data_IF_710781528832
#
_entry.id   IF_710781528832
#
_cell.length_a   1.000
_cell.length_b   1.000
_cell.length_c   1.000
_cell.angle_alpha   90.00
_cell.angle_beta   90.00
_cell.angle_gamma   90.00
#
_symmetry.space_group_name_H-M   'P 1'
#
loop_
_entity.id
_entity.type
_entity.pdbx_description
1 polymer ?
#
# COMPACT_ATOMS: atom_id res chain seq x y z
N UNK A 1 0.74 0.87 1.49
CA UNK A 1 1.89 0.34 2.34
C UNK A 1 2.41 -0.03 2.01
N UNK A 2 4.02 0.23 2.65
CA UNK A 2 5.31 -0.03 2.07
C UNK A 2 6.25 -0.42 3.54
N UNK A 3 8.00 -1.31 3.28
CA UNK A 3 8.45 -1.75 4.37
C UNK A 3 9.45 -0.37 4.87
N UNK A 4 9.61 -0.25 6.23
CA UNK A 4 10.31 0.45 6.26
C UNK A 4 11.64 0.26 6.46
N UNK A 5 12.52 0.85 5.37
CA UNK A 5 13.84 0.85 5.45
C UNK A 5 15.01 1.92 6.03
N UNK A 6 15.46 1.58 6.87
CA UNK A 6 16.40 2.43 7.90
C UNK A 6 17.50 2.72 7.25
N UNK A 7 17.20 4.17 6.64
CA UNK A 7 18.71 4.90 5.88
C UNK A 7 19.88 4.85 6.21
N UNK A 8 20.23 5.08 7.72
CA UNK A 8 21.24 5.12 8.05
C UNK A 8 21.35 4.36 10.11
N UNK A 9 22.17 3.80 11.00
CA UNK A 9 22.23 3.61 11.95
C UNK A 9 21.47 4.38 13.12
N UNK A 10 21.83 5.54 12.71
CA UNK A 10 20.73 6.45 13.66
C UNK A 10 19.55 6.81 14.34
N UNK A 11 18.93 6.37 12.41
CA UNK A 11 17.76 6.21 12.62
C UNK A 11 16.76 4.70 13.46
N UNK A 12 15.98 5.17 13.60
CA UNK A 12 14.72 3.92 14.52
C UNK A 12 15.37 2.81 13.40
N UNK A 13 15.53 1.48 14.12
CA UNK A 13 15.94 0.70 13.78
C UNK A 13 15.14 -0.40 13.48
N UNK A 14 15.46 -1.10 12.31
CA UNK A 14 14.60 -2.08 12.19
C UNK A 14 13.65 -3.25 12.60
N UNK A 15 11.96 -3.33 13.26
CA UNK A 15 11.39 -4.22 14.16
C UNK A 15 11.72 -5.15 13.93
N UNK A 16 10.99 -5.66 12.10
CA UNK A 16 10.86 -6.34 11.43
C UNK A 16 10.67 -6.40 9.77
N UNK A 17 11.06 -7.60 8.74
CA UNK A 17 11.10 -7.37 7.99
C UNK A 17 9.84 -7.90 7.57
N UNK A 18 8.54 -7.55 6.99
CA UNK A 18 7.30 -8.26 6.49
C UNK A 18 7.91 -9.06 5.17
N UNK A 19 6.97 -9.99 5.13
CA UNK A 19 6.57 -11.41 3.85
C UNK A 19 6.23 -10.33 2.95
N UNK A 20 6.28 -11.04 1.60
CA UNK A 20 5.45 -10.92 0.48
C UNK A 20 3.80 -11.16 0.86
N UNK A 21 3.53 -12.34 1.75
CA UNK A 21 2.13 -12.87 1.91
C UNK A 21 1.54 -12.11 3.05
N UNK A 22 2.75 -11.52 3.77
CA UNK A 22 2.01 -10.63 4.87
C UNK A 22 1.27 -9.17 4.21
N UNK A 23 2.18 -8.55 2.93
CA UNK A 23 1.50 -7.28 2.45
C UNK A 23 0.24 -7.73 1.81
N UNK A 24 0.19 -8.66 0.70
CA UNK A 24 -0.93 -9.18 0.34
C UNK A 24 -1.99 -9.22 1.52
N UNK A 25 -1.91 -9.72 2.42
CA UNK A 25 -2.85 -10.04 3.91
C UNK A 25 -2.91 -8.53 3.97
N UNK A 26 -2.46 -7.78 4.04
CA UNK A 26 -2.92 -6.12 3.89
C UNK A 26 -4.04 -5.64 3.20
N UNK A 27 -3.32 -5.81 1.98
CA UNK A 27 -3.77 -5.75 1.23
C UNK A 27 -5.35 -6.00 1.12
N UNK A 28 -5.72 -7.23 1.21
CA UNK A 28 -7.06 -7.91 1.62
C UNK A 28 -7.80 -7.65 2.90
N UNK A 29 -7.24 -7.27 3.32
CA UNK A 29 -7.73 -6.77 4.17
C UNK A 29 -8.45 -5.02 4.36
N UNK A 30 -7.40 -4.42 3.51
CA UNK A 30 -7.94 -2.97 3.66
C UNK A 30 -9.15 -3.16 2.48
N UNK A 31 -9.29 -3.89 1.00
CA UNK A 31 -10.06 -4.05 0.48
C UNK A 31 -11.58 -4.41 1.42
N UNK A 32 -11.23 -5.34 1.96
CA UNK A 32 -12.55 -6.02 3.18
C UNK A 32 -13.05 -4.89 3.64
N UNK A 33 -12.31 -3.79 4.16
CA UNK A 33 -12.44 -2.48 4.89
C UNK A 33 -13.46 -1.38 3.68
N UNK A 34 -13.01 -1.75 2.59
CA UNK A 34 -13.74 -0.62 2.02
C UNK A 34 -13.33 0.33 1.42
N UNK A 35 -11.73 0.14 1.53
CA UNK A 35 -11.04 0.61 0.41
C UNK A 35 -10.99 0.64 -1.14
N UNK A 36 -11.01 1.93 -1.65
CA UNK A 36 -11.18 1.55 -3.39
C UNK A 36 -9.98 1.15 -3.91
N UNK A 37 -9.03 1.42 -3.68
CA UNK A 37 -7.80 1.40 -4.39
C UNK A 37 -6.69 1.48 -2.71
N UNK A 38 -5.79 0.38 -3.46
CA UNK A 38 -4.49 0.12 -2.07
C UNK A 38 -3.45 -0.41 -2.78
N UNK A 39 -2.18 0.01 -2.23
CA UNK A 39 -0.96 0.11 -2.98
C UNK A 39 -0.45 -0.53 -1.54
N UNK A 40 0.46 -2.09 -2.01
CA UNK A 40 1.08 -2.77 -0.71
C UNK A 40 1.71 -3.94 -0.78
N UNK A 41 3.17 -3.44 -0.82
CA UNK A 41 4.34 -4.46 -1.33
C UNK A 41 5.67 -3.89 -0.57
N UNK A 42 6.94 -4.46 -0.63
CA UNK A 42 8.15 -3.86 -0.10
C UNK A 42 8.29 -2.88 0.00
N UNK A 43 8.42 -2.60 -1.24
CA UNK A 43 8.90 -1.01 -2.21
C UNK A 43 8.11 -0.07 -2.27
N UNK A 44 6.40 0.06 -1.80
CA UNK A 44 5.44 1.00 -1.95
C UNK A 44 6.16 2.38 -1.13
N UNK A 45 6.10 3.37 -2.10
CA UNK A 45 5.97 4.62 -1.45
C UNK A 45 5.31 5.32 -2.11
N UNK A 46 4.96 6.65 -1.41
CA UNK A 46 3.81 7.34 -1.53
C UNK A 46 3.59 8.31 -2.50
N UNK A 47 4.61 8.46 -3.22
CA UNK A 47 4.32 8.95 -4.86
C UNK A 47 4.78 7.67 -6.19
N UNK A 48 4.75 7.10 -5.96
CA UNK A 48 5.15 5.54 -6.49
C UNK A 48 4.11 5.16 -7.02
N UNK A 49 3.73 5.30 -8.91
CA UNK A 49 2.91 4.80 -9.33
C UNK A 49 1.04 5.84 -8.95
N UNK A 50 1.13 7.00 -8.15
CA UNK A 50 0.65 7.71 -7.02
C UNK A 50 -0.76 8.12 -8.47
N UNK A 51 -0.18 8.35 -9.72
CA UNK A 51 -1.19 8.83 -11.04
C UNK A 51 -2.21 7.95 -11.29
N UNK A 52 -1.35 6.76 -11.09
CA UNK A 52 -2.38 5.31 -12.43
C UNK A 52 -3.06 4.54 -10.94
N UNK A 53 -2.57 4.63 -9.77
CA UNK A 53 -3.21 4.42 -8.47
C UNK A 53 -4.69 5.40 -8.46
N UNK A 54 -4.16 6.65 -8.62
CA UNK A 54 -6.02 7.44 -8.43
C UNK A 54 -6.49 7.37 -9.28
N UNK A 55 -5.86 7.24 -10.68
CA UNK A 55 -7.34 7.01 -11.89
C UNK A 55 -7.76 5.28 -11.53
N UNK A 56 -6.96 4.62 -11.43
CA UNK A 56 -8.35 3.38 -10.95
C UNK A 56 -9.11 3.50 -9.86
N UNK A 57 -8.85 4.53 -8.63
CA UNK A 57 -9.42 4.94 -7.26
C UNK A 57 -10.49 5.58 -7.80
N UNK A 58 -10.84 6.60 -8.76
CA UNK A 58 -11.52 7.27 -9.59
C UNK A 58 -12.50 6.36 -10.43
N UNK A 59 -12.11 5.65 -11.04
CA UNK A 59 -13.12 4.78 -12.07
C UNK A 59 -13.46 3.38 -10.88
N UNK A 60 -13.19 3.19 -10.02
CA UNK A 60 -13.66 2.34 -8.88
C UNK A 60 -14.80 3.21 -8.17
N UNK A 61 -14.38 4.02 -8.06
CA UNK A 61 -15.46 5.54 -7.17
C UNK A 61 -16.63 5.78 -8.18
N UNK A 62 -16.29 5.60 -9.40
CA UNK A 62 -17.94 6.21 -10.55
C UNK A 62 -18.65 4.42 -10.79
N UNK A 63 -17.70 3.40 -10.69
CA UNK A 63 -19.05 2.39 -10.87
C UNK A 63 -19.47 1.92 -9.53
N UNK A 64 -18.95 2.47 -8.48
CA UNK A 64 -20.05 2.25 -7.54
C UNK A 64 -20.41 3.02 -6.85
N UNK A 65 -21.08 4.18 -7.90
CA UNK A 65 -22.13 5.10 -7.87
C UNK A 65 -23.23 4.86 -8.72
N UNK A 66 -23.02 3.75 -9.58
CA UNK A 66 -24.23 3.32 -10.38
C UNK A 66 -24.82 2.49 -10.19
#
# INVERSE_FOLDING_TARGET
VGQYLQPTPQHHTIDRFWTAEEFEEIERLAYAKGFLMVSASPLTRSSHHADRDFAILKQRREAGAL
#
